data_IF_392229291898
#
_entry.id   IF_392229291898
#
_cell.length_a   1.000
_cell.length_b   1.000
_cell.length_c   1.000
_cell.angle_alpha   90.00
_cell.angle_beta   90.00
_cell.angle_gamma   90.00
#
_symmetry.space_group_name_H-M   'P 1'
#
loop_
_entity.id
_entity.type
_entity.pdbx_description
1 polymer ?
#
# COMPACT_ATOMS: atom_id res chain seq x y z
N UNK A 1 7.94 26.19 -20.74
CA UNK A 1 7.91 27.25 -19.50
C UNK A 1 6.93 26.91 -18.87
N UNK A 2 5.91 26.20 -18.87
CA UNK A 2 4.52 25.75 -17.79
C UNK A 2 4.86 24.14 -17.28
N UNK A 3 5.27 23.75 -17.96
CA UNK A 3 5.57 22.14 -17.84
C UNK A 3 6.81 22.45 -16.51
N UNK A 4 8.05 23.09 -16.54
CA UNK A 4 9.49 23.18 -15.68
C UNK A 4 8.89 24.18 -14.52
N UNK A 5 7.70 25.32 -14.80
CA UNK A 5 6.99 25.92 -13.50
C UNK A 5 6.55 25.01 -12.41
N UNK A 6 5.54 23.80 -12.63
CA UNK A 6 4.76 22.75 -12.25
C UNK A 6 5.67 21.72 -11.60
N UNK A 7 7.00 21.18 -12.47
CA UNK A 7 8.31 20.38 -11.80
C UNK A 7 8.71 21.64 -10.65
N UNK A 8 9.05 22.42 -10.50
CA UNK A 8 9.43 23.44 -9.64
C UNK A 8 8.69 23.51 -8.23
N UNK A 9 7.40 23.68 -8.97
CA UNK A 9 6.57 24.10 -7.93
C UNK A 9 6.04 22.45 -6.94
N UNK A 10 6.29 21.32 -7.85
CA UNK A 10 6.26 20.29 -7.24
C UNK A 10 7.13 20.02 -5.67
N UNK A 11 8.57 19.98 -6.95
CA UNK A 11 9.48 19.80 -5.68
C UNK A 11 9.79 20.73 -4.49
N UNK A 12 9.13 21.88 -4.42
CA UNK A 12 9.14 23.22 -3.43
C UNK A 12 8.22 22.46 -2.60
N UNK A 13 7.33 21.57 -2.90
CA UNK A 13 5.86 21.24 -1.61
C UNK A 13 7.10 19.92 -1.20
N UNK A 14 7.73 19.02 -2.23
CA UNK A 14 7.69 17.90 -1.76
C UNK A 14 9.13 18.18 -0.49
N UNK A 15 10.29 19.22 -1.00
CA UNK A 15 10.96 19.55 0.00
C UNK A 15 10.39 20.15 1.27
N UNK A 16 9.33 20.72 0.59
CA UNK A 16 8.75 21.81 2.45
C UNK A 16 8.19 20.07 3.53
N UNK A 17 7.97 18.69 2.55
CA UNK A 17 7.16 17.99 3.36
C UNK A 17 8.45 16.90 4.16
N UNK A 18 9.59 16.88 3.17
CA UNK A 18 10.42 16.21 3.77
C UNK A 18 11.12 16.84 5.09
N UNK A 19 11.00 18.62 5.03
CA UNK A 19 11.59 19.42 6.32
C UNK A 19 10.89 19.14 7.12
N UNK A 20 9.22 18.51 7.35
CA UNK A 20 8.95 18.98 8.21
C UNK A 20 8.78 17.09 9.00
N UNK A 21 9.55 15.84 8.98
CA UNK A 21 9.59 15.36 9.13
C UNK A 21 10.97 14.54 9.49
N UNK A 22 11.00 14.03 10.49
CA UNK A 22 12.37 13.29 11.80
C UNK A 22 11.73 11.74 11.27
N UNK A 23 12.83 10.96 10.75
CA UNK A 23 12.70 9.57 10.80
C UNK A 23 13.99 8.72 12.18
N UNK A 24 13.71 7.93 12.97
CA UNK A 24 14.33 7.48 14.02
C UNK A 24 14.12 6.20 13.63
N UNK A 25 15.23 5.10 13.09
CA UNK A 25 15.41 3.89 13.53
C UNK A 25 15.86 3.53 14.29
N UNK A 26 15.20 2.44 14.92
CA UNK A 26 15.09 1.87 16.10
C UNK A 26 16.50 0.34 15.61
N UNK A 27 17.39 -0.24 17.03
CA UNK A 27 18.20 -1.15 16.61
C UNK A 27 17.43 -2.33 15.59
N UNK A 28 16.17 -2.61 15.23
CA UNK A 28 15.70 -3.77 14.57
C UNK A 28 15.14 -2.95 12.92
N UNK A 29 15.76 -1.71 12.68
CA UNK A 29 15.45 -0.87 11.60
C UNK A 29 13.88 -0.04 11.53
N UNK A 30 12.98 -0.38 12.67
CA UNK A 30 12.29 0.15 12.14
C UNK A 30 11.72 1.45 12.79
N UNK A 31 10.63 1.99 11.66
CA UNK A 31 10.76 3.50 11.20
C UNK A 31 10.10 3.90 12.81
N UNK A 32 10.36 4.98 12.87
CA UNK A 32 9.89 5.77 14.52
C UNK A 32 9.51 7.35 13.55
N UNK A 33 8.51 7.57 13.13
CA UNK A 33 8.54 8.76 12.15
C UNK A 33 7.52 9.95 12.93
N UNK A 34 7.84 10.67 13.03
CA UNK A 34 7.16 11.73 13.22
C UNK A 34 7.42 13.54 12.62
N UNK A 35 5.98 13.70 11.86
CA UNK A 35 5.90 14.58 11.44
C UNK A 35 4.70 16.12 12.10
N UNK A 36 5.08 17.10 11.30
CA UNK A 36 4.36 18.31 11.76
C UNK A 36 2.72 18.45 11.43
N UNK A 37 2.60 17.73 10.54
CA UNK A 37 1.14 17.11 10.00
C UNK A 37 1.16 15.72 9.03
N UNK A 38 -0.07 15.76 9.26
CA UNK A 38 -0.60 14.00 8.92
C UNK A 38 0.17 13.84 7.26
N UNK A 39 -0.01 14.61 6.13
CA UNK A 39 0.29 14.43 4.91
C UNK A 39 1.88 14.47 5.31
N UNK A 40 2.47 15.47 6.03
CA UNK A 40 4.05 15.13 5.94
C UNK A 40 4.48 14.04 6.90
N UNK A 41 4.09 13.17 7.96
CA UNK A 41 4.13 11.93 8.71
C UNK A 41 3.65 10.67 7.41
N UNK A 42 2.80 10.68 6.71
CA UNK A 42 2.56 9.83 5.75
C UNK A 42 3.54 9.84 4.34
N UNK A 43 4.18 10.76 4.25
CA UNK A 43 5.14 11.25 3.27
C UNK A 43 6.55 10.59 4.07
N UNK A 44 6.83 11.06 5.04
CA UNK A 44 8.00 10.24 6.14
C UNK A 44 7.84 8.49 6.06
N UNK A 45 6.65 7.85 6.43
CA UNK A 45 6.43 6.71 6.55
C UNK A 45 6.45 6.32 4.99
N UNK A 46 6.20 6.57 3.89
CA UNK A 46 5.85 6.05 2.80
C UNK A 46 7.58 6.32 2.22
N UNK A 47 8.24 7.01 2.55
CA UNK A 47 10.01 6.87 2.20
C UNK A 47 10.78 5.92 3.04
N UNK A 48 10.29 5.55 4.66
CA UNK A 48 11.04 4.95 5.27
C UNK A 48 10.45 3.61 4.51
N UNK A 49 9.50 3.38 3.85
CA UNK A 49 8.82 2.35 3.14
C UNK A 49 9.59 1.53 2.20
N UNK A 50 9.74 2.86 1.17
CA UNK A 50 10.39 2.56 -0.01
C UNK A 50 12.32 2.39 0.60
N UNK A 51 12.74 3.17 1.49
CA UNK A 51 14.03 2.13 1.75
C UNK A 51 14.04 1.04 1.67
N UNK A 52 13.43 0.44 2.75
CA UNK A 52 13.41 -1.11 2.83
C UNK A 52 13.42 -2.23 1.92
N UNK A 53 12.26 -1.76 1.41
CA UNK A 53 11.27 -2.71 -0.01
C UNK A 53 10.83 -1.58 -1.19
N UNK A 54 11.19 -0.80 -1.68
CA UNK A 54 10.73 -0.27 -2.97
C UNK A 54 10.28 -1.10 -3.93
N UNK A 55 11.05 -2.10 -4.28
CA UNK A 55 10.68 -2.85 -5.38
C UNK A 55 9.01 -3.84 -5.08
N UNK A 56 9.16 -3.81 -4.20
CA UNK A 56 7.59 -4.52 -3.30
C UNK A 56 6.57 -3.85 -3.70
N UNK A 57 6.45 -2.36 -2.86
CA UNK A 57 5.64 -1.55 -3.39
C UNK A 57 5.55 -1.48 -4.56
N UNK A 58 6.56 -1.16 -5.76
CA UNK A 58 6.13 -0.56 -7.08
C UNK A 58 5.21 -2.15 -7.58
N UNK A 59 6.00 -3.42 -7.54
CA UNK A 59 5.28 -4.42 -7.34
C UNK A 59 3.28 -4.71 -7.61
N UNK A 60 3.08 -3.73 -5.97
CA UNK A 60 2.03 -4.03 -5.68
C UNK A 60 1.06 -2.65 -6.18
N UNK A 61 1.62 -1.53 -6.78
CA UNK A 61 1.02 -0.85 -7.72
C UNK A 61 0.77 -1.51 -9.07
N UNK A 62 1.60 -2.21 -9.75
CA UNK A 62 1.78 -2.76 -11.04
C UNK A 62 0.67 -3.64 -11.20
N UNK A 63 0.64 -4.36 -10.24
CA UNK A 63 -0.50 -5.08 -10.30
C UNK A 63 -1.93 -4.96 -9.69
N UNK A 64 -2.11 -3.35 -8.83
CA UNK A 64 -3.34 -2.75 -9.02
C UNK A 64 -3.92 -1.92 -10.26
N UNK A 65 -2.81 -1.62 -11.05
CA UNK A 65 -2.75 -1.08 -12.18
C UNK A 65 -3.37 -1.69 -13.20
N UNK A 66 -3.15 -3.18 -13.23
CA UNK A 66 -3.37 -4.28 -14.45
C UNK A 66 -2.71 -4.06 -15.34
N UNK A 67 -1.21 -3.83 -15.12
CA UNK A 67 -0.48 -3.82 -16.10
C UNK A 67 0.90 -4.78 -15.60
N UNK A 68 0.73 -6.11 -15.02
CA UNK A 68 1.46 -7.18 -14.53
C UNK A 68 2.05 -7.90 -15.73
N UNK A 69 0.82 -7.96 -17.29
CA UNK A 69 0.86 -8.64 -18.42
C UNK A 69 2.60 -7.74 -18.87
N UNK A 70 2.69 -6.50 -18.64
CA UNK A 70 3.73 -5.58 -19.69
C UNK A 70 5.41 -6.03 -18.61
N UNK A 71 5.48 -7.05 -17.48
CA UNK A 71 6.64 -7.57 -17.27
C UNK A 71 6.80 -8.99 -17.42
N UNK A 72 5.27 -9.63 -16.91
CA UNK A 72 5.64 -11.19 -17.22
C UNK A 72 4.74 -11.95 -18.05
N UNK A 73 4.38 -11.01 -19.10
CA UNK A 73 4.10 -11.62 -20.13
C UNK A 73 2.09 -12.47 -20.27
N UNK A 74 2.21 -13.06 -20.88
CA UNK A 74 0.38 -13.87 -20.99
C UNK A 74 0.17 -14.55 -19.98
N UNK A 75 1.07 -14.68 -18.58
CA UNK A 75 0.76 -15.40 -17.60
C UNK A 75 0.04 -14.48 -16.68
N UNK A 76 -0.05 -13.44 -16.40
CA UNK A 76 -0.46 -12.31 -15.96
C UNK A 76 -1.91 -11.72 -16.36
N UNK A 77 -2.09 -12.37 -17.81
CA UNK A 77 -2.83 -11.55 -18.50
C UNK A 77 -4.10 -11.77 -17.83
N UNK A 78 -4.78 -12.64 -17.68
CA UNK A 78 -6.04 -13.34 -17.00
C UNK A 78 -6.36 -12.29 -15.88
N UNK A 79 -5.11 -12.22 -15.22
CA UNK A 79 -5.17 -11.20 -13.71
C UNK A 79 -5.81 -9.54 -13.94
N UNK A 80 -4.78 -9.29 -14.85
CA UNK A 80 -4.95 -7.79 -15.62
C UNK A 80 -6.70 -7.33 -15.69
N UNK A 81 -6.54 -8.63 -17.32
CA UNK A 81 -8.00 -8.27 -17.90
C UNK A 81 -8.90 -8.57 -16.51
N UNK A 82 -8.71 -9.00 -15.49
CA UNK A 82 -9.76 -8.76 -14.20
C UNK A 82 -9.83 -7.54 -13.67
N UNK A 83 -8.44 -7.29 -13.31
CA UNK A 83 -8.47 -6.13 -12.93
C UNK A 83 -9.31 -4.97 -14.14
N UNK A 84 -8.89 -4.65 -14.85
CA UNK A 84 -9.73 -4.15 -16.32
C UNK A 84 -11.52 -4.32 -16.01
N UNK A 85 -11.96 -5.06 -15.73
CA UNK A 85 -13.55 -5.66 -15.62
C UNK A 85 -14.31 -5.01 -14.46
N UNK A 86 -13.10 -4.97 -13.56
CA UNK A 86 -13.64 -4.57 -12.24
C UNK A 86 -13.33 -2.79 -12.13
N UNK A 87 -12.79 -2.42 -13.34
CA UNK A 87 -12.39 -1.00 -13.36
C UNK A 87 -11.69 -0.18 -12.69
N UNK A 88 -10.87 -0.92 -11.77
CA UNK A 88 -10.11 -0.39 -10.92
C UNK A 88 -9.65 1.08 -11.02
N UNK A 89 -8.67 1.32 -12.37
CA UNK A 89 -7.66 2.33 -12.44
C UNK A 89 -8.61 3.40 -12.69
N UNK A 90 -9.51 3.31 -13.16
CA UNK A 90 -10.84 4.10 -13.81
C UNK A 90 -11.58 4.89 -12.38
N UNK A 91 -12.15 3.81 -11.40
CA UNK A 91 -12.76 4.37 -10.30
C UNK A 91 -11.80 4.60 -9.06
N UNK A 92 -10.52 4.33 -8.87
CA UNK A 92 -9.70 4.82 -8.68
C UNK A 92 -9.27 6.77 -8.58
N UNK A 93 -9.08 6.90 -10.08
CA UNK A 93 -8.94 7.96 -10.16
C UNK A 93 -10.15 9.22 -10.24
N UNK A 94 -11.53 9.01 -10.15
CA UNK A 94 -12.69 9.36 -9.87
C UNK A 94 -13.42 9.76 -8.41
N UNK A 95 -12.57 8.55 -8.00
CA UNK A 95 -12.76 8.44 -6.50
C UNK A 95 -11.58 10.09 -5.32
N UNK A 96 -10.69 9.71 -6.39
CA UNK A 96 -9.22 10.63 -6.10
C UNK A 96 -9.48 12.11 -6.34
N UNK A 97 -10.41 12.22 -7.34
CA UNK A 97 -10.83 13.66 -7.84
C UNK A 97 -11.71 13.99 -7.20
N UNK A 98 -12.48 13.18 -6.45
CA UNK A 98 -13.80 13.49 -5.46
C UNK A 98 -13.44 13.67 -3.32
N UNK A 99 -11.97 13.45 -3.37
CA UNK A 99 -11.97 13.31 -2.21
C UNK A 99 -11.63 14.80 -1.91
N UNK A 100 -12.20 14.79 -0.06
CA UNK A 100 -11.87 15.69 0.56
C UNK A 100 -10.22 16.18 0.53
N UNK A 101 -10.01 17.79 1.04
CA UNK A 101 -8.66 18.37 0.95
C UNK A 101 -7.74 17.11 1.80
N UNK A 102 -8.42 16.93 3.03
CA UNK A 102 -7.46 16.22 3.92
C UNK A 102 -7.20 14.78 3.74
N UNK A 103 -7.71 14.22 3.02
CA UNK A 103 -7.90 12.32 2.25
C UNK A 103 -6.94 12.71 1.29
N UNK A 104 -7.38 13.53 0.71
CA UNK A 104 -5.92 14.25 -0.87
C UNK A 104 -5.06 14.36 -0.43
N UNK A 105 -4.55 15.14 0.86
CA UNK A 105 -3.31 15.78 0.90
C UNK A 105 -2.26 14.27 1.62
N UNK A 106 -3.17 13.08 2.26
CA UNK A 106 -2.97 12.04 2.52
C UNK A 106 -2.19 11.22 1.60
N UNK A 107 -2.72 10.97 0.44
CA UNK A 107 -2.56 10.47 -0.68
C UNK A 107 -1.72 11.08 -1.52
N UNK A 108 -1.18 12.72 -1.73
CA UNK A 108 -0.50 13.35 -1.96
C UNK A 108 0.63 12.96 -1.25
N UNK A 109 0.98 13.44 0.02
CA UNK A 109 1.71 12.94 1.01
C UNK A 109 2.75 11.29 0.74
N UNK A 110 1.56 10.54 0.56
CA UNK A 110 2.66 9.36 0.38
C UNK A 110 2.84 8.97 -1.18
N UNK A 111 2.18 9.29 -2.22
CA UNK A 111 2.83 9.95 -3.20
C UNK A 111 4.24 10.10 -3.40
N UNK A 112 4.27 11.47 -2.57
CA UNK A 112 5.12 12.69 -2.90
C UNK A 112 6.75 11.55 -2.00
N UNK A 113 6.79 10.90 -0.47
CA UNK A 113 7.29 10.41 -0.14
C UNK A 113 8.15 9.15 -1.37
N UNK A 114 7.25 8.22 -1.65
CA UNK A 114 7.92 7.60 -2.59
C UNK A 114 8.55 8.00 -4.12
N UNK A 115 7.97 9.37 -4.53
CA UNK A 115 9.00 9.93 -5.42
C UNK A 115 10.02 10.57 -5.07
N UNK A 116 9.84 11.32 -3.78
CA UNK A 116 11.36 11.90 -3.10
C UNK A 116 12.38 10.76 -3.03
N UNK A 117 11.79 9.75 -2.38
CA UNK A 117 12.66 8.33 -2.33
C UNK A 117 13.49 8.07 -3.57
N UNK A 118 13.18 7.72 -5.06
CA UNK A 118 13.39 7.80 -6.08
C UNK A 118 14.13 8.50 -7.02
N UNK A 119 14.18 10.28 -6.34
CA UNK A 119 15.25 10.85 -6.68
C UNK A 119 16.16 11.39 -5.90
N UNK A 120 16.11 10.66 -4.51
CA UNK A 120 17.13 10.65 -3.77
C UNK A 120 17.81 9.59 -4.22
N UNK A 121 17.76 8.34 -4.89
CA UNK A 121 18.42 7.00 -5.09
C UNK A 121 18.06 6.59 -6.56
N UNK A 122 18.85 7.71 -7.10
CA UNK A 122 19.14 7.23 -8.69
C UNK A 122 19.46 5.82 -8.76
N UNK A 123 20.24 4.94 -8.05
CA UNK A 123 21.15 3.95 -8.28
C UNK A 123 19.56 2.83 -8.16
N UNK A 124 18.41 2.87 -7.54
CA UNK A 124 16.86 2.39 -8.20
C UNK A 124 16.36 2.45 -9.42
N UNK A 125 16.73 1.45 -9.87
CA UNK A 125 15.51 1.52 -11.23
C UNK A 125 13.99 0.96 -11.07
N UNK A 126 13.36 1.61 -10.79
CA UNK A 126 11.58 1.18 -11.15
C UNK A 126 11.74 0.27 -12.36
N UNK A 127 11.02 -0.85 -12.52
CA UNK A 127 10.96 -1.84 -13.20
C UNK A 127 9.85 -1.48 -14.53
N UNK A 128 8.51 -0.36 -14.11
CA UNK A 128 7.20 -0.02 -15.19
C UNK A 128 6.88 1.12 -14.60
N UNK A 129 7.33 1.68 -13.08
CA UNK A 129 6.41 3.03 -12.78
C UNK A 129 7.60 4.08 -12.49
N UNK A 130 8.01 4.75 -13.17
CA UNK A 130 8.84 5.67 -12.90
C UNK A 130 7.81 7.39 -12.28
N UNK A 131 7.06 6.72 -12.04
CA UNK A 131 6.99 7.67 -11.25
C UNK A 131 5.39 7.78 -10.45
N UNK A 132 5.08 7.67 -9.06
CA UNK A 132 4.05 7.35 -8.34
C UNK A 132 2.81 8.31 -8.38
N UNK A 133 1.56 8.05 -8.89
CA UNK A 133 0.68 8.92 -8.87
C UNK A 133 -0.26 9.12 -7.71
N UNK A 134 -0.88 9.87 -6.77
CA UNK A 134 -1.29 9.86 -5.78
C UNK A 134 -2.83 9.16 -5.59
N UNK A 135 -3.49 9.18 -6.87
CA UNK A 135 -4.15 7.68 -6.72
C UNK A 135 -4.03 6.22 -6.74
N UNK A 136 -2.48 5.62 -6.91
CA UNK A 136 -2.58 4.31 -6.69
C UNK A 136 -2.35 4.05 -5.74
N UNK A 137 -2.83 4.76 -4.42
CA UNK A 137 -2.71 4.39 -3.45
C UNK A 137 -4.38 3.83 -3.34
N UNK A 138 -5.54 4.82 -3.57
CA UNK A 138 -6.42 3.91 -4.20
C UNK A 138 -7.08 2.65 -4.73
N UNK A 139 -6.33 3.05 -5.96
CA UNK A 139 -6.04 1.58 -6.84
C UNK A 139 -5.66 0.31 -6.17
N UNK A 140 -4.32 0.69 -5.09
CA UNK A 140 -4.38 -0.54 -4.27
C UNK A 140 -5.09 -0.82 -3.82
N UNK A 141 -5.84 -0.14 -2.79
CA UNK A 141 -7.21 -0.50 -2.18
C UNK A 141 -8.09 -1.18 -2.91
N UNK A 142 -8.49 -0.79 -3.42
CA UNK A 142 -9.50 -1.59 -4.81
C UNK A 142 -8.72 -2.53 -4.86
N UNK A 143 -7.92 -2.80 -5.68
CA UNK A 143 -7.36 -4.23 -5.88
C UNK A 143 -7.63 -5.23 -4.83
N UNK A 144 -6.96 -5.26 -3.52
CA UNK A 144 -7.20 -5.81 -2.60
C UNK A 144 -8.85 -6.23 -2.22
N UNK A 145 -9.51 -5.16 -2.41
CA UNK A 145 -10.75 -5.66 -2.05
C UNK A 145 -11.54 -6.58 -2.86
N UNK A 146 -11.59 -5.66 -4.16
CA UNK A 146 -12.76 -6.38 -5.46
C UNK A 146 -11.96 -7.35 -5.94
N UNK A 147 -10.39 -7.60 -6.20
CA UNK A 147 -9.70 -9.11 -6.99
C UNK A 147 -9.45 -9.29 -6.15
N UNK A 148 -8.62 -9.56 -4.61
CA UNK A 148 -8.04 -10.35 -4.07
C UNK A 148 -9.21 -10.59 -3.05
N UNK A 149 -10.24 -9.81 -2.49
CA UNK A 149 -11.32 -10.35 -2.07
C UNK A 149 -12.42 -10.47 -2.75
N UNK A 150 -13.37 -9.99 -3.09
CA UNK A 150 -14.54 -10.10 -3.40
C UNK A 150 -15.08 -11.15 -5.02
N UNK A 151 -13.72 -10.57 -6.18
CA UNK A 151 -13.73 -12.27 -6.68
C UNK A 151 -13.18 -13.62 -6.67
N UNK A 152 -12.30 -13.00 -5.74
CA UNK A 152 -11.74 -14.65 -5.23
C UNK A 152 -12.54 -15.36 -4.08
N UNK A 153 -13.65 -14.63 -3.75
CA UNK A 153 -14.53 -15.14 -2.65
C UNK A 153 -15.09 -16.18 -3.34
N UNK A 154 -15.14 -16.83 -2.42
CA UNK A 154 -15.83 -18.86 -3.05
C UNK A 154 -17.21 -18.90 -2.90
N UNK A 155 -18.01 -18.16 -2.31
CA UNK A 155 -19.59 -17.79 -2.30
C UNK A 155 -19.77 -17.05 -3.62
N UNK A 156 -18.82 -16.19 -4.01
CA UNK A 156 -19.59 -15.78 -5.77
C UNK A 156 -18.82 -16.73 -6.51
N UNK A 157 -17.68 -17.88 -6.69
CA UNK A 157 -17.21 -17.99 -7.33
C UNK A 157 -17.92 -19.18 -8.12
N UNK A 158 -19.33 -19.86 -7.07
CA UNK A 158 -20.00 -21.01 -7.44
C UNK A 158 -21.08 -20.51 -7.95
N UNK A 159 -20.81 -20.30 -9.18
CA UNK A 159 -22.39 -20.50 -10.63
C UNK A 159 -21.50 -22.17 -11.51
N UNK A 160 -20.86 -22.66 -10.76
CA UNK A 160 -20.72 -23.98 -11.80
C UNK A 160 -20.57 -25.19 -11.12
N UNK A 161 -21.33 -26.22 -11.94
CA UNK A 161 -21.13 -28.01 -11.03
C UNK A 161 -19.94 -28.48 -9.88
N UNK A 162 -19.82 -28.70 -8.95
CA UNK A 162 -18.16 -28.85 -8.20
C UNK A 162 -18.32 -30.58 -8.84
N UNK A 163 -16.96 -31.00 -9.55
CA UNK A 163 -16.69 -32.06 -9.55
C UNK A 163 -15.34 -32.33 -8.63
N UNK A 164 -15.25 -33.80 -8.27
CA UNK A 164 -14.24 -34.10 -7.39
C UNK A 164 -13.00 -34.07 -7.10
N UNK A 165 -12.80 -33.24 -9.15
CA UNK A 165 -10.85 -32.99 -9.23
C UNK A 165 -11.11 -31.37 -9.03
N UNK A 166 -11.79 -30.53 -8.17
CA UNK A 166 -11.33 -28.90 -8.02
C UNK A 166 -10.73 -28.95 -6.95
N UNK A 167 -10.72 -30.35 -5.85
CA UNK A 167 -10.04 -30.04 -4.18
C UNK A 167 -8.31 -30.16 -4.22
N UNK A 168 -7.96 -29.75 -5.49
CA UNK A 168 -6.19 -29.11 -5.14
C UNK A 168 -5.76 -28.40 -4.74
N UNK A 169 -6.65 -27.00 -3.95
CA UNK A 169 -6.24 -25.85 -3.48
C UNK A 169 -6.32 -26.24 -2.30
N UNK A 170 -4.94 -26.59 -2.07
CA UNK A 170 -4.48 -26.76 -0.28
C UNK A 170 -4.77 -24.99 0.11
N UNK A 171 -5.23 -25.01 0.84
CA UNK A 171 -5.16 -23.50 2.04
C UNK A 171 -3.79 -23.12 1.95
N UNK A 172 -3.44 -21.85 1.19
CA UNK A 172 -2.27 -21.21 1.55
C UNK A 172 -2.46 -21.05 3.53
N UNK A 173 -1.42 -20.85 3.73
CA UNK A 173 -1.14 -21.15 5.37
C UNK A 173 -1.43 -19.96 5.95
N UNK A 174 -2.82 -19.22 5.67
CA UNK A 174 -3.66 -17.85 6.29
C UNK A 174 -4.29 -18.26 7.09
N UNK A 175 -4.44 -17.44 8.42
CA UNK A 175 -5.46 -17.24 9.07
C UNK A 175 -5.19 -16.15 10.47
N UNK A 176 -5.50 -16.19 11.19
CA UNK A 176 -5.63 -15.09 12.33
C UNK A 176 -5.86 -15.31 13.42
N UNK A 177 -5.00 -15.17 14.10
CA UNK A 177 -5.66 -15.24 16.50
C UNK A 177 -5.79 -13.69 16.58
N UNK A 178 -6.44 -13.29 17.60
CA UNK A 178 -6.10 -12.13 17.87
C UNK A 178 -7.26 -11.96 19.28
N UNK A 179 -6.85 -11.66 20.54
CA UNK A 179 -7.28 -11.73 21.66
C UNK A 179 -7.47 -10.46 22.44
N UNK A 180 -8.56 -10.23 23.51
CA UNK A 180 -8.52 -9.17 23.89
C UNK A 180 -8.95 -9.19 25.41
N UNK A 181 -8.14 -9.14 26.31
CA UNK A 181 -8.37 -8.95 27.84
C UNK A 181 -8.82 -7.96 28.52
N UNK A 182 -10.24 -7.42 29.05
CA UNK A 182 -10.18 -6.87 29.70
C UNK A 182 -9.74 -6.17 31.09
N UNK A 183 -9.07 -5.10 31.41
CA UNK A 183 -8.72 -4.55 32.95
C UNK A 183 -9.43 -5.60 33.84
N UNK A 184 -10.87 -6.15 34.40
CA UNK A 184 -11.26 -6.91 34.79
C UNK A 184 -10.67 -8.39 35.03
N UNK A 185 -10.09 -8.73 34.11
CA UNK A 185 -9.51 -10.14 33.58
C UNK A 185 -7.88 -9.97 33.43
N UNK A 186 -7.20 -8.94 34.18
CA UNK A 186 -5.92 -8.47 33.89
C UNK A 186 -5.39 -8.59 35.51
N UNK A 187 -3.95 -9.40 35.93
CA UNK A 187 -3.56 -8.74 37.27
C UNK A 187 -3.05 -7.69 37.47
N UNK A 188 -2.94 -6.85 36.30
CA UNK A 188 -2.34 -5.31 36.27
C UNK A 188 -3.30 -4.39 36.82
N UNK A 189 -4.72 -4.95 35.96
CA UNK A 189 -5.69 -3.39 36.12
C UNK A 189 -5.80 -3.09 34.38
N UNK A 190 -4.60 -3.28 33.66
CA UNK A 190 -4.84 -2.88 32.06
C UNK A 190 -5.51 -3.76 30.88
N UNK A 191 -6.14 -2.64 30.36
CA UNK A 191 -6.45 -3.72 28.97
C UNK A 191 -5.30 -4.32 28.44
N UNK A 192 -5.14 -5.26 28.05
CA UNK A 192 -4.04 -6.38 26.91
C UNK A 192 -5.12 -6.79 25.47
N UNK A 193 -3.94 -6.24 24.06
CA UNK A 193 -4.57 -6.92 23.14
C UNK A 193 -3.50 -7.88 22.58
N UNK A 194 -4.04 -8.68 21.86
CA UNK A 194 -2.46 -9.52 21.65
C UNK A 194 -3.32 -9.55 19.91
N UNK A 195 -2.11 -9.49 18.65
CA UNK A 195 -2.52 -9.11 17.22
C UNK A 195 -1.50 -10.89 16.77
N UNK A 196 -1.67 -11.54 16.24
CA UNK A 196 -1.06 -12.78 15.70
C UNK A 196 -1.70 -12.73 14.08
N UNK A 197 -1.74 -12.23 13.79
CA UNK A 197 -1.59 -12.54 11.79
C UNK A 197 -0.82 -13.74 11.47
N UNK A 198 -1.35 -15.02 10.52
CA UNK A 198 -0.43 -15.69 10.16
C UNK A 198 -0.52 -15.32 8.67
N UNK A 199 0.51 -14.70 8.11
CA UNK A 199 0.12 -14.13 6.71
C UNK A 199 1.58 -15.03 6.35
N UNK A 200 1.42 -14.95 4.62
CA UNK A 200 2.96 -15.28 4.38
C UNK A 200 4.19 -14.75 4.02
N UNK A 201 5.28 -15.50 4.69
CA UNK A 201 6.39 -14.36 5.21
C UNK A 201 7.12 -13.49 3.88
N UNK A 202 6.71 -13.53 2.95
CA UNK A 202 6.95 -12.95 0.94
C UNK A 202 5.76 -12.67 0.94
N UNK A 203 5.72 -11.63 -0.18
CA UNK A 203 4.59 -11.43 -0.90
C UNK A 203 3.70 -10.71 -0.54
N UNK A 204 2.60 -11.15 -1.45
CA UNK A 204 1.23 -10.53 -0.70
C UNK A 204 0.92 -11.12 0.69
N UNK A 205 0.82 -9.95 1.47
CA UNK A 205 0.13 -10.19 3.01
C UNK A 205 1.50 -9.58 3.57
N UNK A 206 2.53 -10.06 3.06
CA UNK A 206 3.94 -9.11 3.90
C UNK A 206 3.84 -7.88 4.73
N UNK A 207 3.78 -7.91 6.03
CA UNK A 207 3.81 -7.06 6.88
C UNK A 207 4.98 -5.74 7.13
N UNK A 208 4.48 -4.77 7.18
CA UNK A 208 5.46 -3.47 7.40
C UNK A 208 5.38 -3.06 8.77
N UNK A 209 6.73 -3.03 9.71
CA UNK A 209 6.42 -2.35 11.31
C UNK A 209 6.94 -0.82 11.32
N UNK A 210 6.01 0.06 11.68
CA UNK A 210 6.74 1.34 12.24
C UNK A 210 5.93 1.85 13.06
N UNK A 211 6.34 3.13 13.43
CA UNK A 211 5.38 4.03 14.51
C UNK A 211 5.64 5.34 13.94
N UNK A 212 4.41 5.93 14.15
CA UNK A 212 4.09 7.40 13.40
C UNK A 212 2.92 8.30 14.38
N UNK A 213 3.93 9.13 14.30
CA UNK A 213 3.06 10.58 15.22
C UNK A 213 2.97 11.67 14.57
N UNK A 214 2.32 12.16 14.40
CA UNK A 214 1.52 13.72 13.65
C UNK A 214 0.93 14.78 14.97
N UNK A 215 1.91 15.85 14.36
CA UNK A 215 1.39 17.21 15.35
C UNK A 215 0.14 17.58 15.41
N UNK A 216 -0.45 16.98 14.58
CA UNK A 216 -2.21 17.73 14.28
C UNK A 216 -3.23 16.98 14.50
#
# INVERSE_FOLDING_TARGET
VAIMAFETLLFAQTDQLAKNVTIYRDTYGVPHVFGRTDASTVFGFAYAQAEDNFWRIEENFILALGRASELYGEKTLDEDRLNYALEIPKLAREEYARLDKHMRSLCDGYAAGLNYYLTRHPEVHPRLLTKIEPWYTLAFIRYNYFQNGFARDRSLRRLGIQTAALDSDLKPHTGSNGWVIGPSRSATGNAMLFINPHLPFFGPGQVYEGHVHSDE
#
